data_IF_342826049975
#
_entry.id   IF_342826049975
#
_cell.length_a   1.000
_cell.length_b   1.000
_cell.length_c   1.000
_cell.angle_alpha   90.00
_cell.angle_beta   90.00
_cell.angle_gamma   90.00
#
_symmetry.space_group_name_H-M   'P 1'
#
loop_
_entity.id
_entity.type
_entity.pdbx_description
1 polymer ?
#
# COMPACT_ATOMS: atom_id res chain seq x y z
N UNK A 1 -25.16 -20.14 10.76
CA UNK A 1 -24.17 -20.04 10.98
C UNK A 1 -23.69 -19.36 9.66
N UNK A 2 -23.67 -17.79 10.04
CA UNK A 2 -22.92 -17.16 8.78
C UNK A 2 -21.17 -17.69 8.84
N UNK A 3 -20.72 -17.98 6.98
CA UNK A 3 -19.64 -18.29 6.43
C UNK A 3 -18.80 -17.25 6.70
N UNK A 4 -18.35 -17.06 8.10
CA UNK A 4 -17.34 -16.03 8.01
C UNK A 4 -15.91 -16.71 7.10
N UNK A 5 -15.44 -16.68 6.41
CA UNK A 5 -14.56 -17.68 5.61
C UNK A 5 -13.21 -17.81 6.53
N UNK A 6 -12.92 -18.90 6.98
CA UNK A 6 -12.05 -18.65 8.12
C UNK A 6 -11.10 -19.44 7.71
N UNK A 7 -9.94 -18.15 7.68
CA UNK A 7 -8.67 -18.91 7.60
C UNK A 7 -8.01 -19.70 7.72
N UNK A 8 -7.18 -20.62 7.80
CA UNK A 8 -6.67 -22.08 7.77
C UNK A 8 -7.49 -23.33 7.71
N UNK A 9 -8.84 -23.32 7.87
CA UNK A 9 -9.76 -24.43 7.41
C UNK A 9 -9.65 -25.29 6.19
N UNK A 10 -8.60 -26.29 6.61
CA UNK A 10 -8.44 -27.74 5.52
C UNK A 10 -9.85 -27.91 4.93
N UNK A 11 -10.04 -27.91 3.88
CA UNK A 11 -10.48 -28.45 2.59
C UNK A 11 -11.00 -29.61 3.20
N UNK A 12 -11.78 -30.32 3.83
CA UNK A 12 -12.05 -31.96 3.59
C UNK A 12 -13.25 -31.87 2.42
N UNK A 13 -12.92 -33.03 1.62
CA UNK A 13 -13.65 -33.24 0.84
C UNK A 13 -15.05 -34.37 2.14
N UNK A 14 -16.18 -33.73 2.36
CA UNK A 14 -17.10 -34.72 3.04
C UNK A 14 -18.18 -34.91 1.91
N UNK A 15 -18.08 -36.28 2.60
CA UNK A 15 -19.76 -36.84 1.69
C UNK A 15 -20.87 -35.98 2.07
N UNK A 16 -22.31 -36.64 1.36
CA UNK A 16 -23.67 -35.34 1.86
C UNK A 16 -24.09 -36.21 3.49
N UNK A 17 -24.00 -37.62 3.32
CA UNK A 17 -24.19 -38.27 4.84
C UNK A 17 -23.06 -37.38 6.05
N UNK A 18 -22.00 -37.18 5.75
CA UNK A 18 -21.32 -36.30 6.81
C UNK A 18 -21.50 -35.06 6.96
N UNK A 19 -22.16 -34.27 5.88
CA UNK A 19 -22.58 -32.83 5.99
C UNK A 19 -24.05 -33.35 6.46
N UNK A 20 -24.68 -34.09 6.60
CA UNK A 20 -25.96 -34.27 7.14
C UNK A 20 -26.11 -34.34 8.64
N UNK A 21 -24.93 -35.35 9.18
CA UNK A 21 -24.58 -35.60 10.37
C UNK A 21 -24.17 -34.36 11.19
N UNK A 22 -23.51 -33.28 10.50
CA UNK A 22 -23.17 -31.71 11.29
C UNK A 22 -24.01 -31.32 10.87
N UNK A 23 -25.11 -31.22 10.88
CA UNK A 23 -25.79 -30.09 10.18
C UNK A 23 -26.83 -30.81 11.66
N UNK A 24 -26.96 -31.56 11.73
CA UNK A 24 -28.20 -32.15 12.74
C UNK A 24 -27.52 -32.05 13.99
N UNK A 25 -26.16 -32.50 14.15
CA UNK A 25 -25.39 -31.61 15.54
C UNK A 25 -25.33 -30.70 15.77
N UNK A 26 -25.38 -29.34 14.61
CA UNK A 26 -25.27 -28.04 14.82
C UNK A 26 -26.49 -27.51 14.82
N UNK A 27 -27.18 -27.89 14.57
CA UNK A 27 -29.04 -27.61 14.25
C UNK A 27 -29.54 -26.74 15.83
N UNK A 28 -29.51 -27.64 16.57
CA UNK A 28 -29.89 -26.84 18.09
C UNK A 28 -29.13 -25.80 18.30
N UNK A 29 -27.64 -25.49 18.26
CA UNK A 29 -26.79 -24.74 18.45
C UNK A 29 -27.25 -23.47 17.35
N UNK A 30 -27.32 -23.51 15.84
CA UNK A 30 -27.74 -22.49 15.14
C UNK A 30 -29.14 -22.03 15.69
N UNK A 31 -30.19 -23.14 16.23
CA UNK A 31 -31.69 -22.41 16.26
C UNK A 31 -31.22 -21.65 17.78
N UNK A 32 -30.74 -21.95 18.56
CA UNK A 32 -30.43 -21.11 19.65
C UNK A 32 -29.67 -19.92 19.49
N UNK A 33 -28.75 -20.17 18.65
CA UNK A 33 -27.87 -18.57 17.73
C UNK A 33 -28.52 -17.51 17.16
N UNK A 34 -29.60 -17.80 16.26
CA UNK A 34 -30.98 -17.23 16.21
C UNK A 34 -31.90 -16.71 16.50
N UNK A 35 -32.08 -17.32 17.40
CA UNK A 35 -33.21 -17.05 18.50
C UNK A 35 -32.63 -15.98 19.37
N UNK A 36 -31.54 -15.88 20.09
CA UNK A 36 -31.15 -15.26 20.70
C UNK A 36 -30.43 -13.90 20.15
N UNK A 37 -30.21 -13.56 18.47
CA UNK A 37 -30.06 -12.91 18.05
C UNK A 37 -31.10 -11.73 17.16
N UNK A 38 -32.06 -12.72 17.31
CA UNK A 38 -33.98 -11.76 17.08
C UNK A 38 -34.00 -11.15 18.02
N UNK A 39 -33.60 -11.72 19.86
CA UNK A 39 -33.83 -11.40 20.58
C UNK A 39 -33.24 -10.20 21.21
N UNK A 40 -31.79 -9.99 20.81
CA UNK A 40 -31.41 -8.81 20.55
C UNK A 40 -31.17 -7.71 19.93
N UNK A 41 -31.90 -7.70 18.74
CA UNK A 41 -32.24 -6.94 17.97
C UNK A 41 -33.28 -6.40 18.43
N UNK A 42 -34.25 -7.26 18.69
CA UNK A 42 -36.08 -6.56 19.31
C UNK A 42 -35.41 -5.56 20.70
N UNK A 43 -34.56 -6.33 21.58
CA UNK A 43 -34.49 -5.29 22.67
C UNK A 43 -33.35 -3.82 22.57
N UNK A 44 -32.57 -4.05 21.32
CA UNK A 44 -32.00 -2.51 21.09
C UNK A 44 -33.62 -1.95 20.35
N UNK A 45 -33.79 -2.20 19.33
CA UNK A 45 -35.26 -1.50 18.58
C UNK A 45 -35.89 -0.80 20.06
N UNK A 46 -36.34 -1.56 21.39
CA UNK A 46 -37.03 -1.33 22.37
C UNK A 46 -36.30 -0.67 23.32
N UNK A 47 -34.58 -0.25 23.53
CA UNK A 47 -33.92 0.63 24.24
C UNK A 47 -33.81 -0.14 25.28
N UNK A 48 -33.79 -1.66 25.61
CA UNK A 48 -33.74 -2.29 26.92
C UNK A 48 -32.37 -1.99 27.05
N UNK A 49 -31.71 -1.25 28.04
CA UNK A 49 -31.08 -1.10 28.80
C UNK A 49 -30.68 -2.24 30.34
N UNK A 50 -30.95 -3.14 30.57
CA UNK A 50 -30.87 -4.17 31.25
C UNK A 50 -29.73 -4.37 31.77
N UNK A 51 -29.12 -5.14 32.85
CA UNK A 51 -28.25 -6.05 33.04
C UNK A 51 -28.75 -7.40 32.49
N UNK A 52 -29.74 -7.69 31.91
CA UNK A 52 -30.14 -9.37 31.43
C UNK A 52 -29.70 -8.67 30.09
N UNK A 53 -29.72 -7.87 29.50
CA UNK A 53 -29.38 -7.65 28.20
C UNK A 53 -27.71 -7.41 28.25
N UNK A 54 -27.55 -7.25 29.47
CA UNK A 54 -26.06 -6.92 29.11
C UNK A 54 -25.47 -8.51 28.80
N UNK A 55 -26.06 -9.39 29.67
CA UNK A 55 -25.93 -10.99 29.79
C UNK A 55 -25.83 -11.56 28.68
N UNK A 56 -27.28 -11.34 27.98
CA UNK A 56 -27.33 -11.24 26.70
C UNK A 56 -26.30 -11.50 25.41
N UNK A 57 -26.22 -10.08 25.33
CA UNK A 57 -24.98 -9.44 24.67
C UNK A 57 -23.76 -10.98 25.43
N UNK A 58 -23.25 -10.77 26.27
CA UNK A 58 -22.20 -11.17 27.01
C UNK A 58 -22.24 -13.04 26.16
N UNK A 59 -22.96 -13.52 26.24
CA UNK A 59 -23.77 -14.70 25.19
C UNK A 59 -23.51 -14.89 23.62
N UNK A 60 -23.87 -14.01 23.63
CA UNK A 60 -23.89 -13.74 21.78
C UNK A 60 -22.60 -13.88 21.26
N UNK A 61 -21.61 -12.53 22.32
CA UNK A 61 -20.33 -12.33 21.78
C UNK A 61 -19.29 -13.67 22.10
N UNK A 62 -19.53 -14.28 23.16
CA UNK A 62 -18.93 -15.63 23.40
C UNK A 62 -19.19 -16.59 21.96
N UNK A 63 -20.09 -16.51 21.55
CA UNK A 63 -20.21 -17.07 20.18
C UNK A 63 -19.64 -16.58 19.34
N UNK A 64 -19.89 -15.47 18.97
CA UNK A 64 -19.51 -14.78 17.42
C UNK A 64 -19.20 -12.99 18.08
N UNK A 65 -17.43 -13.48 18.66
CA UNK A 65 -16.57 -11.80 18.89
C UNK A 65 -16.51 -11.00 17.56
N UNK A 66 -16.72 -11.07 16.46
CA UNK A 66 -17.15 -10.69 15.09
C UNK A 66 -18.00 -9.49 14.97
N UNK A 67 -19.33 -9.62 15.53
CA UNK A 67 -20.76 -9.41 15.48
C UNK A 67 -20.80 -8.01 16.47
N UNK A 68 -20.64 -6.89 15.46
CA UNK A 68 -20.40 -5.65 15.56
C UNK A 68 -21.20 -4.63 16.01
N UNK A 69 -22.56 -5.37 15.58
CA UNK A 69 -24.05 -4.82 16.16
C UNK A 69 -24.05 -4.87 17.34
N UNK A 70 -23.92 -6.05 17.78
CA UNK A 70 -24.17 -6.57 19.39
C UNK A 70 -23.09 -5.54 20.24
N UNK A 71 -21.83 -5.32 19.57
CA UNK A 71 -20.62 -4.69 20.81
C UNK A 71 -21.20 -3.50 20.84
N UNK A 72 -22.05 -2.73 19.81
CA UNK A 72 -22.12 -1.52 20.06
C UNK A 72 -23.27 -1.19 20.82
N UNK A 73 -23.87 -2.42 20.64
CA UNK A 73 -25.29 -2.53 21.55
C UNK A 73 -24.69 -2.22 23.01
N UNK A 74 -23.77 -3.63 23.14
CA UNK A 74 -23.66 -3.66 24.69
C UNK A 74 -22.83 -2.05 25.31
N UNK A 75 -22.55 -1.64 24.14
CA UNK A 75 -21.94 0.13 24.85
C UNK A 75 -23.46 0.99 25.01
N UNK A 76 -24.03 0.54 24.52
CA UNK A 76 -25.29 1.75 24.34
C UNK A 76 -25.90 0.78 25.85
N UNK A 77 -25.90 -0.28 26.33
CA UNK A 77 -26.60 -0.81 27.58
C UNK A 77 -25.81 0.01 28.44
N UNK A 78 -23.96 -0.60 28.47
CA UNK A 78 -23.25 0.18 29.83
C UNK A 78 -23.48 1.47 29.79
N UNK A 79 -23.22 2.73 28.52
CA UNK A 79 -23.38 4.51 28.53
C UNK A 79 -24.57 4.65 29.64
N UNK A 80 -25.40 3.57 29.13
CA UNK A 80 -27.06 3.70 30.30
C UNK A 80 -26.93 3.72 31.80
N UNK A 81 -26.37 2.70 31.81
CA UNK A 81 -26.30 2.17 32.88
C UNK A 81 -25.26 3.12 33.94
N UNK A 82 -23.95 3.60 33.50
CA UNK A 82 -23.13 4.69 34.06
C UNK A 82 -23.43 5.41 34.40
N UNK A 83 -24.70 6.13 34.00
CA UNK A 83 -24.99 7.29 34.30
C UNK A 83 -26.19 7.62 36.12
N UNK A 84 -26.08 6.54 36.97
CA UNK A 84 -26.67 5.71 37.56
C UNK A 84 -25.42 5.00 38.78
N UNK A 85 -24.80 5.26 38.37
CA UNK A 85 -23.43 4.27 38.61
C UNK A 85 -22.66 5.26 39.09
N UNK A 86 -21.68 4.93 40.52
CA UNK A 86 -20.63 5.80 41.21
C UNK A 86 -19.33 5.13 40.32
N UNK A 87 -17.67 5.84 41.03
CA UNK A 87 -16.81 5.68 40.05
C UNK A 87 -16.72 3.89 40.84
N UNK A 88 -17.05 3.44 41.21
CA UNK A 88 -16.58 1.91 41.92
C UNK A 88 -16.97 1.25 41.51
N UNK A 89 -18.30 1.14 40.99
CA UNK A 89 -19.73 0.35 40.52
C UNK A 89 -19.20 0.03 38.88
N UNK A 90 -18.94 1.28 38.40
CA UNK A 90 -18.62 1.67 37.31
C UNK A 90 -16.94 0.64 36.75
N UNK A 91 -16.30 0.92 38.16
CA UNK A 91 -15.22 -0.04 37.56
C UNK A 91 -15.38 -1.16 37.68
N UNK A 92 -16.12 -2.04 38.57
CA UNK A 92 -16.44 -3.04 38.60
C UNK A 92 -16.97 -3.44 37.53
N UNK A 93 -18.62 -2.99 37.16
CA UNK A 93 -18.65 -3.71 35.95
C UNK A 93 -17.68 -3.42 34.62
N UNK A 94 -16.85 -2.63 34.51
CA UNK A 94 -15.77 -2.67 33.30
C UNK A 94 -14.69 -3.74 33.39
N UNK A 95 -14.24 -3.68 34.49
CA UNK A 95 -13.41 -5.24 34.85
C UNK A 95 -14.21 -6.47 34.70
N UNK A 96 -15.79 -6.64 34.42
CA UNK A 96 -16.09 -8.10 34.12
C UNK A 96 -15.95 -7.61 32.25
N UNK A 97 -16.21 -6.73 31.64
CA UNK A 97 -15.90 -6.34 30.40
C UNK A 97 -14.68 -6.87 30.13
N UNK A 98 -13.51 -6.33 30.73
CA UNK A 98 -11.80 -6.80 30.68
C UNK A 98 -12.26 -8.07 30.63
N UNK A 99 -12.83 -9.01 31.72
CA UNK A 99 -12.74 -10.53 31.68
C UNK A 99 -13.05 -11.16 30.52
N UNK A 100 -14.43 -10.73 29.95
CA UNK A 100 -15.24 -10.98 28.65
C UNK A 100 -13.96 -10.81 27.66
N UNK A 101 -13.55 -9.71 27.22
CA UNK A 101 -12.34 -9.30 26.12
C UNK A 101 -11.23 -10.24 26.51
N UNK A 102 -10.77 -10.70 27.53
CA UNK A 102 -9.59 -11.23 27.80
C UNK A 102 -9.72 -13.17 27.11
N UNK A 103 -10.71 -13.44 27.79
CA UNK A 103 -11.55 -15.09 27.13
C UNK A 103 -11.55 -14.67 25.75
N UNK A 104 -12.28 -13.96 25.06
CA UNK A 104 -12.35 -13.53 23.45
C UNK A 104 -10.82 -13.56 22.36
N UNK A 105 -9.35 -12.52 23.14
CA UNK A 105 -8.66 -12.34 22.88
C UNK A 105 -7.58 -13.83 22.23
N UNK A 106 -7.71 -14.91 22.77
CA UNK A 106 -7.24 -16.56 22.59
C UNK A 106 -7.46 -16.46 21.82
N UNK A 107 -9.07 -16.54 21.20
CA UNK A 107 -9.74 -17.28 20.35
C UNK A 107 -9.58 -16.38 18.77
N UNK A 108 -9.93 -15.26 19.03
CA UNK A 108 -10.11 -14.16 18.39
C UNK A 108 -9.70 -12.88 18.25
N UNK A 109 -7.93 -13.30 18.50
CA UNK A 109 -6.88 -12.21 17.98
C UNK A 109 -6.98 -11.21 17.18
N UNK A 110 -7.60 -11.35 16.44
CA UNK A 110 -7.81 -10.41 15.41
C UNK A 110 -8.89 -9.75 14.91
N UNK A 111 -9.55 -9.84 15.93
CA UNK A 111 -11.26 -9.42 15.89
C UNK A 111 -10.81 -7.74 15.64
N UNK A 112 -10.92 -6.68 14.80
CA UNK A 112 -11.04 -5.48 14.81
C UNK A 112 -11.97 -4.99 15.93
N UNK A 113 -13.51 -5.91 16.03
CA UNK A 113 -14.15 -5.45 17.19
C UNK A 113 -13.85 -5.57 18.59
N UNK A 114 -13.28 -6.88 18.96
CA UNK A 114 -12.78 -7.27 20.41
C UNK A 114 -11.62 -6.05 20.91
N UNK A 115 -10.16 -5.67 19.86
CA UNK A 115 -9.56 -4.13 20.32
C UNK A 115 -10.31 -3.26 20.50
N UNK A 116 -11.16 -2.99 19.40
CA UNK A 116 -11.89 -1.58 19.25
C UNK A 116 -12.81 -1.55 20.73
N UNK A 117 -13.42 -2.47 21.35
CA UNK A 117 -14.02 -2.87 22.41
C UNK A 117 -13.37 -2.55 23.62
N UNK A 118 -11.74 -3.16 23.55
CA UNK A 118 -11.11 -3.04 24.49
C UNK A 118 -11.12 -1.58 25.32
N UNK A 119 -10.19 -0.88 23.85
CA UNK A 119 -10.10 0.62 23.87
C UNK A 119 -11.39 1.08 24.09
N UNK A 120 -12.13 1.26 23.81
CA UNK A 120 -13.53 1.79 24.69
C UNK A 120 -13.62 1.65 25.92
N UNK A 121 -13.86 0.13 26.22
CA UNK A 121 -13.57 -0.25 28.25
C UNK A 121 -12.79 0.72 28.56
N UNK A 122 -11.37 0.82 28.16
CA UNK A 122 -10.16 1.61 29.33
C UNK A 122 -10.62 3.23 28.72
N UNK A 123 -11.10 3.43 28.28
CA UNK A 123 -11.49 4.83 28.18
C UNK A 123 -12.47 5.38 28.97
N UNK A 124 -13.57 4.58 29.07
CA UNK A 124 -14.08 4.67 30.44
C UNK A 124 -14.09 4.03 31.94
N UNK A 125 -12.83 3.43 31.66
CA UNK A 125 -12.64 3.12 33.21
C UNK A 125 -12.28 4.58 34.27
N UNK A 126 -12.76 4.66 35.53
CA UNK A 126 -12.43 5.61 36.41
C UNK A 126 -10.91 5.58 36.95
N UNK A 127 -10.59 4.44 36.59
CA UNK A 127 -8.82 4.19 37.00
C UNK A 127 -8.41 3.14 36.26
N UNK A 128 -7.65 3.58 35.39
CA UNK A 128 -6.88 3.13 33.91
C UNK A 128 -5.91 1.99 34.71
N UNK A 129 -5.79 0.49 34.26
CA UNK A 129 -4.72 -0.29 34.64
C UNK A 129 -3.64 -0.51 33.33
N UNK A 130 -3.11 0.65 32.97
CA UNK A 130 -1.71 0.85 31.99
C UNK A 130 -0.86 -0.60 32.24
N UNK A 131 -0.48 -0.69 33.44
CA UNK A 131 0.37 -1.90 33.60
C UNK A 131 -0.01 -3.09 33.17
N UNK A 132 -0.96 -3.69 33.65
CA UNK A 132 -2.06 -4.44 33.08
C UNK A 132 -2.12 -4.61 31.28
N UNK A 133 -2.59 -3.64 30.57
CA UNK A 133 -2.48 -3.31 29.24
C UNK A 133 -1.38 -3.61 28.95
N UNK A 134 -0.48 -3.18 29.58
CA UNK A 134 1.00 -3.74 28.56
C UNK A 134 1.67 -5.20 28.44
N UNK A 135 1.18 -5.74 29.95
CA UNK A 135 1.56 -7.01 30.11
C UNK A 135 0.71 -8.02 29.03
N UNK A 136 -0.91 -7.79 28.68
CA UNK A 136 -1.55 -8.22 28.14
C UNK A 136 -1.23 -8.26 26.31
N UNK A 137 -0.50 -7.00 26.24
CA UNK A 137 -0.07 -6.99 24.61
C UNK A 137 0.62 -7.58 24.32
N UNK A 138 1.85 -7.48 25.15
CA UNK A 138 3.09 -8.05 25.41
C UNK A 138 3.07 -9.63 25.00
N UNK A 139 2.29 -10.36 26.05
CA UNK A 139 2.05 -11.61 25.77
C UNK A 139 1.07 -12.11 24.37
N UNK A 140 0.03 -11.15 23.99
CA UNK A 140 -0.10 -11.43 22.28
C UNK A 140 0.85 -11.37 21.37
N UNK A 141 1.85 -10.25 21.59
CA UNK A 141 2.81 -10.10 20.22
C UNK A 141 3.77 -11.28 21.07
N UNK A 142 4.05 -11.48 21.82
CA UNK A 142 4.69 -13.31 21.88
C UNK A 142 4.51 -14.17 21.42
N UNK A 143 2.70 -14.25 21.17
CA UNK A 143 1.95 -15.50 20.35
C UNK A 143 2.04 -14.78 18.90
N UNK A 144 1.96 -14.27 18.48
CA UNK A 144 1.60 -13.29 16.97
C UNK A 144 2.49 -12.51 16.84
N UNK A 145 3.71 -12.40 16.74
CA UNK A 145 4.54 -11.35 16.73
C UNK A 145 4.57 -10.29 15.50
N UNK A 146 3.27 -10.74 14.63
CA UNK A 146 2.88 -10.20 13.45
C UNK A 146 1.47 -9.45 13.29
N UNK A 147 0.99 -9.79 14.63
CA UNK A 147 -0.34 -9.04 14.89
C UNK A 147 -0.49 -7.69 14.89
N UNK A 148 -0.50 -6.73 13.81
CA UNK A 148 -0.70 -5.40 13.36
C UNK A 148 -2.19 -4.95 14.71
N UNK A 149 -2.95 -5.33 15.03
CA UNK A 149 -3.63 -5.08 15.79
C UNK A 149 -3.37 -5.16 17.54
N UNK A 150 -2.21 -6.21 17.68
CA UNK A 150 -1.88 -5.84 18.74
C UNK A 150 -0.42 -4.97 18.92
N UNK A 151 0.47 -4.50 17.70
CA UNK A 151 0.97 -3.00 17.57
C UNK A 151 0.46 -2.20 17.72
N UNK A 152 -0.82 -1.95 17.05
CA UNK A 152 -1.89 -0.54 17.19
C UNK A 152 -2.36 -0.51 18.14
N UNK A 153 -2.94 -1.37 18.92
CA UNK A 153 -3.48 -1.24 20.54
C UNK A 153 -2.43 -0.47 21.63
N UNK A 154 -1.17 -1.65 20.87
CA UNK A 154 0.46 -0.50 21.89
C UNK A 154 0.20 0.42 21.97
N UNK A 155 0.40 0.80 20.25
CA UNK A 155 0.91 2.11 20.40
C UNK A 155 -0.29 3.09 20.54
N UNK A 156 -1.41 2.47 21.17
CA UNK A 156 -2.88 3.66 21.68
C UNK A 156 -2.46 3.52 23.09
N UNK A 157 -2.08 2.70 23.83
CA UNK A 157 -1.20 2.40 25.31
C UNK A 157 -0.51 3.43 25.71
N UNK A 158 1.00 3.28 24.64
CA UNK A 158 1.97 4.35 24.39
C UNK A 158 1.54 5.47 24.49
N UNK A 159 0.40 6.08 23.58
CA UNK A 159 -0.28 7.39 23.34
C UNK A 159 -0.76 7.96 24.79
N UNK A 160 -1.14 7.31 26.10
CA UNK A 160 -1.70 7.42 27.22
C UNK A 160 -0.26 8.47 27.87
N UNK A 161 0.96 8.65 27.42
CA UNK A 161 2.01 8.97 28.31
C UNK A 161 2.43 7.79 28.93
N UNK A 162 2.55 6.63 28.95
CA UNK A 162 2.76 5.62 30.08
C UNK A 162 4.11 4.80 29.63
N UNK A 163 4.73 5.17 28.71
CA UNK A 163 6.21 4.68 28.49
C UNK A 163 6.69 5.83 28.09
N UNK A 164 8.35 5.60 27.57
CA UNK A 164 9.17 6.68 27.16
C UNK A 164 9.28 6.48 25.36
N UNK A 165 9.79 7.14 24.35
CA UNK A 165 10.68 6.72 23.27
C UNK A 165 11.41 5.92 23.50
N UNK A 166 12.49 6.14 24.37
CA UNK A 166 13.51 5.06 25.07
C UNK A 166 13.31 3.54 25.00
N UNK A 167 12.15 3.67 25.82
CA UNK A 167 12.10 2.46 26.57
C UNK A 167 11.14 1.53 25.29
N UNK A 168 10.24 2.19 24.13
CA UNK A 168 9.81 1.37 22.97
C UNK A 168 10.79 1.43 22.67
N UNK A 169 12.05 1.99 22.24
CA UNK A 169 13.13 1.46 21.66
C UNK A 169 13.75 0.31 22.13
N UNK A 170 13.86 0.22 23.19
CA UNK A 170 14.53 -1.00 23.85
C UNK A 170 13.25 -2.02 23.64
N UNK A 171 12.04 -2.31 23.82
CA UNK A 171 10.91 -3.28 23.28
C UNK A 171 11.39 -3.29 22.09
N UNK A 172 11.55 -2.47 21.23
CA UNK A 172 11.75 -3.07 20.14
C UNK A 172 13.05 -3.71 19.73
N UNK A 173 14.47 -3.49 20.38
CA UNK A 173 15.29 -4.51 20.47
C UNK A 173 14.67 -5.61 20.82
N UNK A 174 13.98 -6.08 22.17
CA UNK A 174 14.07 -7.10 22.49
C UNK A 174 12.86 -8.04 21.36
N UNK A 175 11.97 -7.41 20.75
CA UNK A 175 11.40 -8.26 19.89
C UNK A 175 12.47 -8.62 18.10
N UNK A 176 13.09 -7.58 17.86
CA UNK A 176 14.19 -7.82 16.72
C UNK A 176 14.93 -8.87 17.32
N UNK A 177 15.57 -8.71 18.42
CA UNK A 177 16.22 -10.16 18.96
C UNK A 177 15.24 -11.44 19.32
N UNK A 178 14.51 -11.39 19.60
CA UNK A 178 13.45 -12.72 19.82
C UNK A 178 13.15 -13.47 18.38
N UNK A 179 12.50 -12.32 17.26
CA UNK A 179 13.08 -12.64 15.83
C UNK A 179 13.19 -11.55 15.08
N UNK A 180 14.19 -11.60 14.53
CA UNK A 180 14.60 -10.49 13.65
C UNK A 180 14.09 -10.45 12.28
N UNK A 181 13.32 -11.50 12.01
CA UNK A 181 12.62 -11.40 10.64
C UNK A 181 11.36 -10.28 11.12
N UNK A 182 10.81 -10.15 12.18
CA UNK A 182 9.63 -9.42 12.45
C UNK A 182 9.61 -8.06 11.49
N UNK A 183 9.02 -7.81 10.93
CA UNK A 183 8.59 -6.63 9.92
C UNK A 183 8.23 -5.37 10.48
N UNK A 184 7.34 -5.87 11.40
CA UNK A 184 6.70 -5.22 12.67
C UNK A 184 7.12 -4.27 13.55
N UNK A 185 8.07 -5.07 14.52
CA UNK A 185 9.07 -4.42 15.25
C UNK A 185 9.78 -3.03 14.30
N UNK A 186 10.74 -3.80 13.36
CA UNK A 186 11.14 -2.74 12.73
C UNK A 186 10.83 -2.03 12.28
N UNK A 187 9.24 -1.69 11.61
CA UNK A 187 8.86 -1.17 10.97
C UNK A 187 8.28 0.37 12.51
N UNK A 188 8.45 -0.24 13.50
CA UNK A 188 7.59 0.16 14.89
C UNK A 188 9.02 0.98 15.30
N UNK A 189 10.22 0.17 15.15
CA UNK A 189 11.19 0.92 15.57
C UNK A 189 11.72 2.36 14.40
N UNK A 190 11.18 2.25 13.51
CA UNK A 190 11.63 3.30 12.69
C UNK A 190 11.20 4.75 12.56
N UNK A 191 9.79 4.13 13.58
CA UNK A 191 9.10 5.33 13.52
C UNK A 191 9.19 6.06 15.05
N UNK A 192 9.64 4.96 16.16
CA UNK A 192 10.43 5.61 17.47
C UNK A 192 11.67 6.29 17.71
N UNK A 193 12.81 5.96 16.29
CA UNK A 193 13.92 5.83 16.39
C UNK A 193 14.22 7.93 16.12
N UNK A 194 13.40 8.51 15.31
CA UNK A 194 13.39 9.83 15.30
C UNK A 194 13.17 10.41 16.22
N UNK A 195 12.25 10.31 17.28
CA UNK A 195 11.64 10.56 18.92
C UNK A 195 12.61 10.24 20.19
N UNK A 196 13.93 9.24 19.81
CA UNK A 196 14.87 9.07 20.68
C UNK A 196 16.20 9.77 20.69
N UNK A 197 16.46 9.73 18.98
CA UNK A 197 18.24 10.06 18.71
C UNK A 197 17.91 11.30 18.05
N UNK A 198 18.45 12.17 17.67
CA UNK A 198 18.26 13.51 16.66
C UNK A 198 19.76 13.77 16.30
N UNK A 199 19.81 14.22 15.43
CA UNK A 199 21.10 15.05 14.54
C UNK A 199 21.97 13.76 14.13
N UNK A 200 23.39 13.72 14.46
CA UNK A 200 24.29 12.64 14.14
C UNK A 200 23.87 11.55 15.35
N UNK A 201 23.31 11.44 16.35
CA UNK A 201 23.02 10.16 17.17
C UNK A 201 22.21 9.45 16.20
N UNK A 202 21.18 9.75 15.56
CA UNK A 202 20.21 9.26 14.91
C UNK A 202 21.04 8.41 13.62
N UNK A 203 22.17 9.51 13.27
CA UNK A 203 22.77 9.06 12.17
C UNK A 203 23.31 7.56 12.26
N UNK A 204 24.00 7.91 13.61
CA UNK A 204 25.21 6.79 13.89
C UNK A 204 23.81 5.44 14.48
N UNK A 205 22.72 5.61 15.00
CA UNK A 205 22.04 4.36 15.39
C UNK A 205 21.54 3.64 13.86
N UNK A 206 21.08 4.62 12.98
CA UNK A 206 21.04 3.86 11.64
C UNK A 206 21.96 3.38 10.81
N UNK A 207 23.33 3.80 11.14
CA UNK A 207 24.13 3.21 10.73
C UNK A 207 24.42 1.38 11.49
N UNK A 208 24.27 1.46 12.62
CA UNK A 208 24.04 0.41 13.51
C UNK A 208 23.15 -0.60 12.92
N UNK A 209 21.68 -0.10 12.95
CA UNK A 209 20.69 -1.04 12.70
C UNK A 209 21.09 -1.98 11.28
N UNK A 210 21.55 -0.59 10.22
CA UNK A 210 21.93 -1.25 9.30
C UNK A 210 22.80 -2.21 8.77
N UNK A 211 23.84 -2.14 10.34
CA UNK A 211 25.15 -3.09 10.12
C UNK A 211 24.71 -4.74 10.62
N UNK A 212 23.47 -4.06 11.39
CA UNK A 212 22.93 -5.54 12.19
C UNK A 212 22.00 -6.16 11.02
N UNK A 213 21.60 -5.45 10.44
CA UNK A 213 20.63 -6.17 9.35
C UNK A 213 21.70 -6.93 8.53
N UNK A 214 22.37 -6.23 7.87
CA UNK A 214 23.88 -6.50 6.80
C UNK A 214 24.46 -7.92 7.31
N UNK A 215 24.71 -8.08 8.92
CA UNK A 215 24.82 -9.37 9.67
C UNK A 215 24.20 -10.23 9.52
N UNK A 216 22.86 -10.36 9.38
CA UNK A 216 21.90 -10.84 9.34
C UNK A 216 21.31 -11.48 8.03
N UNK A 217 21.73 -10.43 7.43
CA UNK A 217 21.65 -11.02 6.11
C UNK A 217 22.99 -11.92 5.22
N UNK A 218 23.49 -12.46 5.50
CA UNK A 218 25.23 -12.64 5.71
C UNK A 218 24.66 -14.23 6.21
N UNK A 219 24.36 -14.24 7.36
CA UNK A 219 24.16 -15.30 7.88
C UNK A 219 22.88 -16.11 7.30
N UNK A 220 22.04 -15.53 6.83
CA UNK A 220 20.37 -16.44 6.38
C UNK A 220 20.44 -16.34 4.89
N UNK A 221 20.86 -17.72 4.57
CA UNK A 221 20.57 -18.33 3.08
C UNK A 221 19.21 -18.39 2.72
N UNK A 222 18.33 -17.75 3.29
CA UNK A 222 16.71 -17.83 2.82
C UNK A 222 16.21 -16.26 2.40
N UNK A 223 15.91 -16.70 1.02
CA UNK A 223 15.12 -15.50 0.08
C UNK A 223 13.91 -14.86 0.59
N UNK A 224 13.54 -15.02 1.31
CA UNK A 224 11.86 -14.59 2.21
C UNK A 224 12.36 -13.68 3.22
N UNK A 225 13.39 -14.08 4.19
CA UNK A 225 14.05 -13.03 5.12
C UNK A 225 14.49 -11.81 4.59
N UNK A 226 15.16 -12.27 3.27
CA UNK A 226 16.21 -11.10 2.42
C UNK A 226 15.65 -9.80 2.34
N UNK A 227 13.96 -10.54 1.81
CA UNK A 227 13.13 -9.26 1.58
C UNK A 227 12.59 -8.25 2.26
N UNK A 228 12.43 -8.75 3.48
CA UNK A 228 11.60 -8.10 5.20
C UNK A 228 13.24 -6.94 5.16
N UNK A 229 14.18 -7.99 5.24
CA UNK A 229 15.25 -6.58 5.89
C UNK A 229 15.72 -5.87 4.24
N UNK A 230 15.35 -5.75 3.67
CA UNK A 230 15.66 -4.83 2.49
C UNK A 230 14.47 -3.42 2.79
N UNK A 231 13.45 -3.72 3.01
CA UNK A 231 12.36 -3.01 3.15
C UNK A 231 13.22 -2.34 4.68
N UNK A 232 13.07 -2.86 5.39
CA UNK A 232 14.10 -2.51 6.32
C UNK A 232 15.22 -1.54 6.53
N UNK A 233 15.85 -1.56 5.57
CA UNK A 233 16.85 -0.77 5.56
C UNK A 233 16.61 0.61 4.09
N UNK A 234 15.62 0.24 3.36
CA UNK A 234 14.99 1.58 2.75
C UNK A 234 14.09 2.50 3.41
N UNK A 235 13.68 1.77 5.06
CA UNK A 235 12.91 2.69 5.92
C UNK A 235 13.91 3.00 6.80
N UNK A 236 14.63 2.47 6.90
CA UNK A 236 15.85 3.13 7.80
C UNK A 236 16.73 4.15 7.36
N UNK A 237 17.02 4.24 5.17
CA UNK A 237 18.00 4.70 4.84
C UNK A 237 16.62 6.67 4.73
N UNK A 238 15.18 6.06 4.29
CA UNK A 238 14.53 7.20 4.36
C UNK A 238 14.72 7.83 4.94
N UNK A 239 14.77 7.53 6.78
CA UNK A 239 15.04 8.44 8.14
C UNK A 239 16.64 9.02 8.06
N UNK A 240 17.81 8.24 7.28
CA UNK A 240 19.09 9.01 6.84
C UNK A 240 18.86 10.19 5.91
N UNK A 241 17.97 10.27 5.37
CA UNK A 241 17.43 11.60 4.42
C UNK A 241 16.94 12.30 4.55
N UNK A 242 15.90 12.12 6.20
CA UNK A 242 14.99 12.99 6.23
C UNK A 242 15.39 13.93 7.83
N UNK A 243 16.06 15.37 7.19
CA UNK A 243 16.48 16.19 8.24
C UNK A 243 15.72 16.66 9.37
N UNK A 244 14.47 16.92 8.24
CA UNK A 244 13.24 17.96 9.41
C UNK A 244 12.19 17.30 9.72
N UNK A 245 11.78 17.42 10.78
CA UNK A 245 11.01 16.65 11.55
C UNK A 245 9.23 17.44 11.35
N UNK A 246 8.81 16.86 10.11
CA UNK A 246 7.56 17.15 10.09
C UNK A 246 6.82 15.79 8.78
N UNK A 247 5.88 15.24 9.90
CA UNK A 247 5.69 13.83 9.13
C UNK A 247 4.47 14.36 7.83
N UNK A 248 4.91 13.93 6.80
CA UNK A 248 3.93 14.22 5.19
C UNK A 248 3.46 12.58 5.24
N UNK A 249 2.80 12.63 5.44
CA UNK A 249 1.71 11.39 4.84
C UNK A 249 2.09 11.01 3.54
N UNK A 250 2.41 10.05 3.00
CA UNK A 250 1.92 10.09 1.32
C UNK A 250 0.98 9.21 1.69
N UNK A 251 -0.21 10.06 1.29
CA UNK A 251 -1.37 9.60 1.18
C UNK A 251 -1.29 9.34 -0.57
N UNK A 252 -1.23 8.45 -1.28
CA UNK A 252 -1.50 7.83 -2.56
C UNK A 252 -2.64 8.64 -3.58
N UNK A 253 -3.14 10.16 -2.79
CA UNK A 253 -4.15 10.72 -3.73
C UNK A 253 -3.65 12.20 -3.91
N UNK A 254 -2.67 12.77 -3.63
CA UNK A 254 -2.77 14.25 -4.17
C UNK A 254 -2.16 14.70 -6.02
N UNK A 255 -2.44 14.10 -6.34
CA UNK A 255 -2.39 14.67 -8.08
C UNK A 255 -3.79 14.82 -8.76
N UNK A 256 -4.86 15.48 -7.72
CA UNK A 256 -5.86 16.11 -8.75
C UNK A 256 -6.21 17.22 -8.39
N UNK A 257 -6.02 18.30 -9.77
CA UNK A 257 -6.80 19.43 -10.17
C UNK A 257 -6.25 21.11 -9.44
N UNK A 258 -6.05 21.62 -10.34
CA UNK A 258 -5.48 23.03 -9.86
C UNK A 258 -4.71 23.47 -10.10
N UNK A 259 -4.46 24.26 -11.03
CA UNK A 259 -4.05 25.28 -11.84
C UNK A 259 -3.78 25.26 -12.98
N UNK A 260 -4.19 25.15 -14.03
CA UNK A 260 -4.13 25.16 -15.44
C UNK A 260 -4.35 26.51 -16.24
N UNK A 261 -4.78 27.53 -15.68
CA UNK A 261 -5.40 28.66 -16.12
C UNK A 261 -4.50 30.22 -15.70
N UNK A 262 -3.19 30.28 -15.49
CA UNK A 262 -2.53 31.35 -16.02
C UNK A 262 -0.88 31.20 -16.48
N UNK A 263 -0.83 30.62 -17.52
CA UNK A 263 0.68 30.80 -18.24
C UNK A 263 0.71 30.48 -19.63
N UNK A 264 -0.07 31.14 -19.86
CA UNK A 264 -0.27 30.78 -21.65
C UNK A 264 -0.20 32.37 -22.25
N UNK A 265 0.73 33.58 -21.63
CA UNK A 265 1.22 34.89 -22.18
C UNK A 265 1.70 35.25 -21.32
N UNK A 266 3.31 35.36 -21.68
CA UNK A 266 4.29 35.88 -21.57
C UNK A 266 5.31 35.10 -20.77
N UNK A 267 6.44 33.71 -20.92
CA UNK A 267 7.65 33.72 -20.50
C UNK A 267 8.27 33.73 -22.00
N UNK A 268 8.77 34.40 -23.08
CA UNK A 268 10.02 34.25 -23.24
C UNK A 268 11.14 35.61 -22.62
N UNK A 269 11.31 34.99 -21.19
CA UNK A 269 12.55 35.21 -20.75
C UNK A 269 12.90 34.26 -19.52
N UNK A 270 14.35 34.41 -19.95
CA UNK A 270 15.32 33.86 -19.01
C UNK A 270 14.99 32.36 -18.09
N UNK A 271 15.39 31.78 -18.49
CA UNK A 271 15.74 30.37 -18.08
C UNK A 271 16.54 30.16 -16.38
N UNK A 272 16.85 31.55 -16.47
CA UNK A 272 18.01 31.96 -15.77
C UNK A 272 17.94 32.74 -13.72
N UNK A 273 16.68 32.44 -13.92
CA UNK A 273 16.17 33.34 -12.50
C UNK A 273 14.79 32.44 -11.86
N UNK A 274 14.32 31.11 -12.20
CA UNK A 274 13.77 31.11 -11.66
C UNK A 274 14.30 30.01 -10.16
N UNK A 275 15.67 29.38 -10.24
CA UNK A 275 16.66 28.83 -9.16
C UNK A 275 17.31 29.35 -7.99
N UNK A 276 16.29 30.95 -7.34
CA UNK A 276 16.82 31.20 -6.68
C UNK A 276 16.15 30.89 -5.55
N UNK A 277 15.43 29.94 -4.59
CA UNK A 277 15.55 30.15 -3.60
C UNK A 277 15.38 28.46 -2.50
N UNK A 278 14.64 27.76 -3.24
CA UNK A 278 15.18 26.63 -2.80
C UNK A 278 17.16 25.98 -3.31
N UNK A 279 17.71 26.10 -2.17
CA UNK A 279 19.06 25.73 -1.90
C UNK A 279 18.64 24.16 -2.21
N UNK A 280 18.87 23.53 -2.95
CA UNK A 280 18.68 21.80 -2.99
C UNK A 280 20.16 21.44 -2.93
N UNK A 281 19.63 21.37 -1.08
CA UNK A 281 20.56 20.37 -0.32
C UNK A 281 21.24 19.15 -0.82
N UNK A 282 22.05 18.85 -1.04
CA UNK A 282 22.93 18.25 -1.94
C UNK A 282 22.34 16.48 -1.01
N UNK A 283 21.93 15.92 -2.11
CA UNK A 283 21.80 14.24 -1.39
C UNK A 283 23.31 13.66 -1.32
N UNK A 284 23.24 12.94 0.32
CA UNK A 284 24.21 12.75 0.82
C UNK A 284 24.25 10.74 0.55
N UNK A 285 25.05 10.48 -0.82
CA UNK A 285 25.46 9.31 -1.38
C UNK A 285 26.34 8.26 -0.58
N UNK A 286 26.95 9.12 0.17
CA UNK A 286 28.12 8.04 1.14
C UNK A 286 27.38 6.96 1.45
N UNK A 287 26.45 6.82 2.25
CA UNK A 287 25.49 5.51 3.14
C UNK A 287 25.08 4.48 1.69
N UNK A 288 24.84 5.21 0.81
CA UNK A 288 24.41 3.83 -0.42
C UNK A 288 25.64 3.58 -0.93
N UNK A 289 26.72 4.31 -1.02
CA UNK A 289 27.52 3.82 -1.79
C UNK A 289 28.76 2.72 -1.40
N UNK A 290 28.59 2.97 0.89
CA UNK A 290 29.21 2.32 1.22
C UNK A 290 28.81 0.77 1.46
N UNK A 291 26.96 0.80 1.30
CA UNK A 291 26.35 -1.27 0.89
C UNK A 291 26.88 -1.40 -0.24
N UNK A 292 27.26 -0.63 -1.61
CA UNK A 292 27.46 -1.28 -2.59
C UNK A 292 27.94 -2.39 -2.52
N UNK A 293 29.72 -2.69 -2.79
CA UNK A 293 30.20 -3.64 -2.30
C UNK A 293 30.20 -5.03 -1.49
N UNK A 294 28.92 -4.86 -0.66
CA UNK A 294 28.41 -6.32 0.41
C UNK A 294 26.99 -6.86 -0.37
N UNK A 295 26.76 -5.80 -1.24
CA UNK A 295 25.46 -6.12 -2.01
C UNK A 295 26.30 -7.18 -3.05
N UNK A 296 27.53 -6.74 -3.53
CA UNK A 296 27.75 -7.53 -4.74
C UNK A 296 28.22 -8.36 -4.48
N UNK A 297 29.02 -8.46 -3.14
CA UNK A 297 29.96 -10.06 -2.45
C UNK A 297 28.54 -11.05 -2.03
N UNK A 298 27.00 -10.52 -1.71
CA UNK A 298 26.51 -11.60 -1.47
C UNK A 298 26.05 -12.07 -2.48
N UNK A 299 26.01 -11.37 -3.85
CA UNK A 299 25.41 -11.48 -5.24
C UNK A 299 26.38 -11.95 -5.79
N UNK A 300 27.79 -12.40 -5.23
CA UNK A 300 28.89 -13.87 -5.43
C UNK A 300 28.28 -14.80 -4.97
N UNK A 301 28.28 -14.90 -4.08
CA UNK A 301 27.68 -16.33 -3.21
C UNK A 301 26.28 -16.43 -3.50
N UNK A 302 25.03 -15.89 -3.60
CA UNK A 302 24.12 -15.97 -4.48
C UNK A 302 23.24 -15.15 -5.54
N UNK A 303 24.25 -15.15 -7.15
CA UNK A 303 23.40 -15.02 -8.30
C UNK A 303 21.51 -14.53 -8.09
N UNK A 304 20.97 -15.05 -7.86
CA UNK A 304 19.69 -15.01 -8.36
C UNK A 304 19.24 -14.44 -7.32
N UNK A 305 19.77 -14.21 -5.79
CA UNK A 305 19.29 -13.24 -4.80
C UNK A 305 18.77 -12.04 -5.22
N UNK A 306 17.32 -12.61 -5.89
CA UNK A 306 16.03 -11.17 -6.39
C UNK A 306 16.41 -10.14 -6.06
N UNK A 307 16.43 -10.28 -4.45
CA UNK A 307 16.61 -8.94 -3.22
C UNK A 307 18.01 -8.07 -3.22
N UNK A 308 18.90 -9.25 -3.30
CA UNK A 308 20.27 -8.41 -3.57
C UNK A 308 19.98 -7.66 -4.80
N UNK A 309 19.75 -8.21 -5.95
CA UNK A 309 19.51 -7.32 -7.11
C UNK A 309 18.34 -6.66 -7.15
N UNK A 310 17.83 -6.31 -6.31
CA UNK A 310 16.49 -5.10 -6.42
C UNK A 310 17.44 -4.03 -5.61
N UNK A 311 18.24 -4.53 -4.15
CA UNK A 311 18.75 -3.29 -3.60
C UNK A 311 19.90 -3.16 -4.43
N UNK A 312 21.02 -3.96 -5.03
CA UNK A 312 21.68 -2.85 -5.49
C UNK A 312 20.94 -1.71 -7.10
N UNK A 313 19.92 -2.22 -7.90
CA UNK A 313 19.48 -1.35 -8.49
C UNK A 313 19.07 -0.48 -7.81
N UNK A 314 17.98 -0.31 -6.96
CA UNK A 314 17.96 0.60 -6.09
C UNK A 314 18.93 1.89 -5.98
N UNK A 315 20.38 1.27 -5.67
CA UNK A 315 21.54 2.06 -5.15
C UNK A 315 21.58 2.52 -6.68
N UNK A 316 21.76 2.15 -7.64
CA UNK A 316 22.30 2.84 -8.48
C UNK A 316 21.25 3.45 -9.74
N UNK A 317 19.91 3.20 -9.43
CA UNK A 317 18.67 4.13 -9.79
C UNK A 317 18.78 5.45 -9.14
N UNK A 318 18.86 5.44 -7.70
CA UNK A 318 18.84 6.49 -6.87
C UNK A 318 19.75 7.27 -6.91
N UNK A 319 21.45 6.98 -7.28
CA UNK A 319 22.51 7.69 -7.50
C UNK A 319 22.40 8.29 -9.02
N UNK A 320 21.75 7.47 -9.67
CA UNK A 320 21.85 8.28 -11.29
C UNK A 320 22.88 7.49 -12.16
N UNK A 321 23.81 6.02 -11.58
CA UNK A 321 25.02 5.57 -11.56
C UNK A 321 24.36 4.29 -12.32
N UNK A 322 25.44 3.98 -12.96
CA UNK A 322 25.54 2.68 -13.66
C UNK A 322 24.18 2.09 -14.44
N UNK A 323 24.08 2.85 -15.24
CA UNK A 323 22.54 2.29 -15.85
C UNK A 323 22.74 0.99 -17.05
N UNK A 324 24.19 0.92 -17.44
CA UNK A 324 24.20 -0.22 -18.32
C UNK A 324 23.63 -1.68 -17.66
N UNK A 325 24.19 -1.38 -16.32
CA UNK A 325 24.45 -2.79 -14.88
C UNK A 325 22.99 -2.82 -14.66
N UNK A 326 22.54 -1.56 -14.27
CA UNK A 326 20.72 -1.51 -13.72
C UNK A 326 20.15 -2.04 -15.00
N UNK A 327 20.32 -1.82 -16.37
CA UNK A 327 19.19 -2.68 -16.86
C UNK A 327 19.67 -3.98 -17.08
N UNK A 328 21.25 -4.56 -17.03
CA UNK A 328 21.49 -5.85 -17.19
C UNK A 328 20.64 -6.65 -16.15
N UNK A 329 20.85 -5.68 -15.00
CA UNK A 329 20.07 -6.87 -13.45
C UNK A 329 18.52 -6.72 -13.40
N UNK A 330 18.01 -5.45 -14.35
CA UNK A 330 15.94 -5.82 -14.77
C UNK A 330 16.62 -7.01 -16.00
N UNK A 331 16.81 -7.13 -16.50
CA UNK A 331 17.18 -8.16 -17.71
C UNK A 331 17.56 -9.61 -16.74
N UNK A 332 17.73 -9.98 -15.84
CA UNK A 332 18.12 -10.85 -14.64
C UNK A 332 17.07 -11.50 -14.01
N UNK A 333 16.61 -10.10 -13.51
CA UNK A 333 15.32 -10.34 -12.21
C UNK A 333 14.29 -10.45 -13.34
N UNK A 334 14.33 -10.48 -14.46
CA UNK A 334 13.20 -10.98 -15.32
C UNK A 334 12.94 -12.27 -15.69
N UNK A 335 14.17 -13.15 -15.56
CA UNK A 335 14.11 -14.68 -15.98
C UNK A 335 14.09 -15.28 -14.54
N UNK A 336 14.81 -14.68 -13.30
CA UNK A 336 14.29 -15.41 -12.03
C UNK A 336 12.94 -15.07 -11.78
N UNK A 337 12.64 -13.85 -11.47
CA UNK A 337 10.74 -13.53 -11.12
C UNK A 337 10.24 -13.34 -12.13
N UNK A 338 9.74 -14.52 -12.57
CA UNK A 338 8.19 -14.40 -13.69
C UNK A 338 6.99 -14.07 -13.48
N UNK A 339 6.71 -13.71 -12.15
CA UNK A 339 5.60 -13.22 -11.50
C UNK A 339 5.42 -11.47 -11.27
N UNK A 340 6.69 -11.05 -11.52
CA UNK A 340 6.88 -9.76 -11.68
C UNK A 340 7.71 -9.28 -13.24
N UNK A 341 7.63 -9.79 -14.24
CA UNK A 341 8.13 -9.33 -15.63
C UNK A 341 7.74 -7.91 -16.04
N UNK A 342 6.29 -7.84 -15.55
CA UNK A 342 5.85 -6.67 -16.33
C UNK A 342 6.31 -5.61 -15.28
N UNK A 343 6.42 -5.74 -14.31
CA UNK A 343 6.78 -4.66 -13.34
C UNK A 343 8.70 -4.13 -13.68
N UNK A 344 9.35 -5.13 -13.82
CA UNK A 344 11.21 -5.28 -14.47
C UNK A 344 10.56 -4.51 -15.77
N UNK A 345 10.01 -4.81 -16.56
CA UNK A 345 9.98 -4.01 -18.07
C UNK A 345 9.48 -2.62 -17.70
N UNK A 346 8.27 -1.86 -17.23
CA UNK A 346 8.45 -0.79 -16.70
C UNK A 346 9.19 -0.14 -16.36
N UNK A 347 9.66 -0.68 -15.06
CA UNK A 347 11.16 -0.05 -14.77
C UNK A 347 12.18 0.12 -15.49
N UNK A 348 12.50 -1.03 -16.50
CA UNK A 348 13.60 -0.86 -16.92
C UNK A 348 13.16 -0.04 -18.25
N UNK A 349 11.82 0.35 -18.97
CA UNK A 349 11.60 1.28 -19.64
C UNK A 349 11.87 3.22 -18.81
N UNK A 350 11.37 3.08 -17.80
CA UNK A 350 11.03 4.38 -16.98
C UNK A 350 12.67 5.08 -16.61
N UNK A 351 13.39 3.65 -16.01
CA UNK A 351 14.79 4.10 -16.55
C UNK A 351 15.77 4.47 -18.02
N UNK A 352 16.00 3.77 -19.19
CA UNK A 352 16.24 4.22 -19.87
C UNK A 352 15.20 5.88 -20.31
N UNK A 353 14.31 5.89 -19.96
CA UNK A 353 13.55 7.59 -20.42
C UNK A 353 14.35 8.64 -19.68
N UNK A 354 14.83 8.17 -18.35
CA UNK A 354 15.42 9.30 -17.70
C UNK A 354 16.90 9.92 -18.04
N UNK A 355 17.78 8.46 -19.10
CA UNK A 355 18.98 9.11 -18.67
C UNK A 355 19.20 9.68 -20.54
N UNK A 356 18.10 9.02 -21.40
CA UNK A 356 17.91 10.22 -22.87
C UNK A 356 17.65 11.52 -22.85
N UNK A 357 18.39 12.31 -22.96
CA UNK A 357 18.06 13.48 -23.86
C UNK A 357 17.19 13.38 -25.42
N UNK A 358 16.28 13.29 -25.01
CA UNK A 358 15.24 12.94 -26.54
C UNK A 358 14.85 14.62 -27.26
N UNK A 359 15.95 14.95 -27.81
CA UNK A 359 16.13 15.91 -28.97
C UNK A 359 15.65 15.16 -30.45
N UNK A 360 15.41 13.87 -30.07
CA UNK A 360 14.52 13.26 -31.50
C UNK A 360 13.63 13.67 -31.95
N UNK A 361 13.23 13.80 -33.27
CA UNK A 361 11.99 14.91 -33.61
C UNK A 361 11.30 12.77 -33.67
N UNK A 362 12.11 12.27 -33.63
CA UNK A 362 11.71 10.21 -33.89
C UNK A 362 11.84 9.47 -32.59
N UNK A 363 10.70 9.38 -32.05
CA UNK A 363 11.15 8.24 -30.82
C UNK A 363 10.68 7.23 -31.14
N UNK A 364 10.91 6.09 -30.73
CA UNK A 364 10.05 4.66 -30.69
C UNK A 364 10.50 3.75 -29.45
N UNK A 365 9.21 3.54 -28.62
CA UNK A 365 8.94 2.87 -27.25
C UNK A 365 8.23 1.95 -27.11
N UNK A 366 8.34 1.22 -28.55
CA UNK A 366 7.05 -0.12 -28.72
C UNK A 366 7.68 -0.93 -27.84
N UNK A 367 6.65 -1.79 -27.61
CA UNK A 367 7.33 -3.32 -26.56
C UNK A 367 7.88 -3.11 -25.32
N UNK A 368 7.76 -2.25 -24.91
CA UNK A 368 8.12 -2.19 -23.04
C UNK A 368 7.23 -2.09 -21.94
N UNK A 369 5.49 -2.32 -22.09
CA UNK A 369 5.06 -2.82 -21.21
C UNK A 369 4.48 -1.83 -20.16
N UNK A 370 4.67 -0.12 -21.44
CA UNK A 370 4.61 0.93 -20.59
C UNK A 370 2.51 0.73 -20.15
N UNK A 371 2.45 1.02 -19.05
CA UNK A 371 1.07 1.49 -18.32
C UNK A 371 0.64 3.08 -18.72
N UNK A 372 1.68 3.96 -18.45
CA UNK A 372 1.58 5.07 -18.96
C UNK A 372 2.89 5.90 -19.61
N UNK A 373 3.22 6.96 -20.32
CA UNK A 373 4.45 7.74 -20.34
C UNK A 373 5.34 8.72 -19.53
N UNK A 374 6.14 8.24 -18.89
CA UNK A 374 6.86 8.82 -18.08
C UNK A 374 7.20 9.92 -18.41
N UNK A 375 6.64 11.29 -17.79
CA UNK A 375 8.34 12.31 -17.77
C UNK A 375 7.52 12.65 -19.47
N UNK A 376 6.63 12.72 -19.89
CA UNK A 376 6.07 13.16 -20.89
C UNK A 376 6.76 14.50 -21.58
N UNK A 377 6.95 15.32 -20.80
CA UNK A 377 7.60 16.93 -21.36
C UNK A 377 9.32 16.69 -21.74
N UNK A 378 9.73 15.69 -21.33
CA UNK A 378 11.00 15.08 -22.40
C UNK A 378 10.90 15.06 -23.73
N UNK A 379 9.87 14.94 -23.93
CA UNK A 379 9.86 14.35 -25.73
C UNK A 379 9.09 15.89 -26.32
N UNK A 380 8.93 17.08 -26.06
CA UNK A 380 8.07 18.46 -26.42
C UNK A 380 8.87 18.27 -27.79
N UNK A 381 10.46 17.95 -28.25
CA UNK A 381 10.73 17.92 -29.39
C UNK A 381 9.61 17.13 -30.72
N UNK A 382 9.83 15.89 -29.94
CA UNK A 382 9.06 14.48 -30.50
C UNK A 382 7.90 15.09 -31.87
N UNK A 383 8.18 14.50 -32.72
CA UNK A 383 6.92 14.47 -33.90
C UNK A 383 6.33 13.18 -34.33
N UNK A 384 7.50 11.96 -34.11
CA UNK A 384 7.07 10.84 -34.44
C UNK A 384 7.04 10.10 -33.32
N UNK A 385 5.85 9.53 -32.42
CA UNK A 385 6.36 9.02 -31.33
C UNK A 385 5.46 7.29 -31.61
N UNK A 386 6.14 6.20 -31.59
CA UNK A 386 5.68 5.09 -31.61
C UNK A 386 5.74 4.27 -30.20
N UNK A 387 4.37 3.89 -29.91
CA UNK A 387 4.09 3.65 -28.24
C UNK A 387 3.41 2.11 -28.54
N UNK A 388 3.69 1.32 -29.25
CA UNK A 388 2.95 0.21 -29.83
C UNK A 388 3.13 -0.73 -29.31
N UNK A 389 2.77 -1.97 -28.93
CA UNK A 389 2.30 -2.98 -28.20
C UNK A 389 3.23 -2.61 -26.79
N UNK A 390 2.31 -1.85 -25.80
CA UNK A 390 2.40 -1.80 -24.39
C UNK A 390 0.85 -2.10 -23.84
N UNK A 391 0.84 -1.23 -22.59
CA UNK A 391 -0.16 -1.72 -21.47
C UNK A 391 -0.92 -0.18 -21.71
N UNK A 392 -1.04 0.70 -22.13
CA UNK A 392 -1.36 2.00 -22.23
C UNK A 392 -2.90 2.01 -22.25
N UNK A 393 -3.38 2.93 -20.90
CA UNK A 393 -4.77 2.91 -21.13
C UNK A 393 -5.58 3.84 -21.55
N UNK A 394 -4.79 5.25 -21.23
CA UNK A 394 -5.09 6.38 -21.03
C UNK A 394 -3.94 7.22 -22.11
N UNK A 395 -4.32 8.16 -22.74
CA UNK A 395 -3.63 9.59 -23.29
C UNK A 395 -3.36 10.89 -23.02
N UNK A 396 -3.80 10.83 -21.40
CA UNK A 396 -3.38 11.52 -20.74
C UNK A 396 -2.18 12.76 -21.23
N UNK A 397 -1.20 11.91 -21.28
CA UNK A 397 0.10 12.48 -21.77
C UNK A 397 0.50 13.46 -22.87
N UNK A 398 -0.89 13.16 -23.36
CA UNK A 398 -0.61 14.14 -24.78
C UNK A 398 -0.56 15.68 -24.91
N UNK A 399 -1.41 15.87 -24.01
CA UNK A 399 -1.17 17.76 -23.37
C UNK A 399 -0.26 18.04 -23.16
N UNK A 400 0.99 17.67 -22.88
CA UNK A 400 2.38 18.36 -22.76
C UNK A 400 3.53 18.21 -24.36
N UNK A 401 2.59 17.52 -25.55
CA UNK A 401 3.06 16.98 -27.11
C UNK A 401 2.63 17.75 -28.00
N UNK A 402 3.38 17.82 -28.71
CA UNK A 402 2.67 18.47 -29.83
C UNK A 402 3.32 17.03 -31.25
N UNK A 403 2.67 16.54 -31.37
CA UNK A 403 3.06 15.35 -32.44
C UNK A 403 2.36 15.52 -34.00
N UNK A 404 3.15 15.01 -34.65
CA UNK A 404 2.69 14.67 -36.34
C UNK A 404 2.16 13.02 -36.69
N UNK A 405 2.67 12.61 -35.80
CA UNK A 405 2.39 11.10 -36.17
C UNK A 405 2.63 10.30 -35.19
N UNK A 406 1.68 9.41 -34.74
CA UNK A 406 0.91 8.78 -33.49
C UNK A 406 1.17 7.24 -33.57
N UNK A 407 1.89 6.21 -33.43
CA UNK A 407 1.41 4.84 -33.20
C UNK A 407 1.12 4.47 -31.60
N UNK A 408 0.22 4.04 -31.37
CA UNK A 408 -0.56 3.37 -30.46
C UNK A 408 -1.38 1.71 -30.76
N UNK A 409 -0.46 1.05 -31.73
CA UNK A 409 -1.32 -0.01 -31.76
C UNK A 409 -1.12 -1.10 -30.65
N UNK A 410 -1.64 -2.15 -30.12
CA UNK A 410 -1.56 -3.25 -29.78
C UNK A 410 -1.76 -2.63 -28.09
N UNK A 411 -2.51 -1.84 -27.78
CA UNK A 411 -2.35 -1.33 -26.28
C UNK A 411 -3.59 -1.72 -25.42
N UNK A 412 -4.13 -1.08 -24.84
CA UNK A 412 -5.14 -1.51 -23.95
C UNK A 412 -6.43 -0.01 -23.52
N UNK A 413 -6.50 1.01 -24.75
CA UNK A 413 -7.37 1.64 -24.79
C UNK A 413 -8.82 1.64 -25.31
N UNK A 414 -9.59 1.99 -24.32
CA UNK A 414 -10.98 2.42 -24.81
C UNK A 414 -11.73 3.06 -25.04
N UNK A 415 -10.78 4.62 -25.17
CA UNK A 415 -10.87 5.78 -25.72
C UNK A 415 -9.84 6.28 -26.25
N UNK A 416 -10.22 7.29 -26.87
CA UNK A 416 -8.91 7.90 -27.07
C UNK A 416 -8.76 9.55 -26.95
N UNK A 417 -9.63 9.82 -25.48
CA UNK A 417 -9.70 11.06 -24.53
C UNK A 417 -8.20 11.64 -24.15
N UNK A 418 -8.02 12.54 -24.68
CA UNK A 418 -7.22 13.62 -24.81
C UNK A 418 -6.16 14.05 -26.56
N UNK A 419 -6.68 13.30 -27.46
CA UNK A 419 -6.21 13.41 -28.39
C UNK A 419 -6.78 14.73 -29.25
N UNK A 420 -7.68 14.87 -28.40
CA UNK A 420 -8.15 16.23 -29.42
C UNK A 420 -6.88 17.72 -28.93
N UNK A 421 -5.80 17.46 -28.01
CA UNK A 421 -4.92 18.31 -27.95
C UNK A 421 -3.84 18.65 -28.79
N UNK A 422 -4.14 17.03 -29.99
CA UNK A 422 -2.54 16.75 -30.89
C UNK A 422 -3.26 18.02 -32.06
N UNK A 423 -2.89 19.12 -32.13
CA UNK A 423 -4.38 19.69 -33.09
C UNK A 423 -2.91 19.61 -34.57
N UNK A 424 -1.68 19.16 -34.41
CA UNK A 424 -0.68 18.86 -35.90
C UNK A 424 -0.88 17.62 -36.38
N UNK A 425 -1.53 16.49 -35.60
CA UNK A 425 -1.56 15.30 -35.88
C UNK A 425 -2.06 14.88 -37.53
N UNK A 426 -1.20 14.10 -38.04
CA UNK A 426 -1.02 14.21 -39.47
C UNK A 426 -1.55 12.57 -39.55
N UNK A 427 -0.64 11.63 -38.41
CA UNK A 427 -0.88 9.90 -38.77
C UNK A 427 -1.61 9.68 -37.62
N UNK A 428 -2.63 9.14 -36.92
CA UNK A 428 -2.76 7.93 -35.67
C UNK A 428 -2.78 6.47 -36.52
N UNK A 429 -2.47 5.64 -35.73
CA UNK A 429 -2.69 4.07 -35.63
C UNK A 429 -2.99 4.09 -34.18
N UNK A 430 -4.47 3.33 -33.62
CA UNK A 430 -5.07 2.86 -32.96
C UNK A 430 -5.25 1.14 -32.95
N UNK A 431 -4.56 0.75 -34.07
CA UNK A 431 -5.35 -0.67 -34.18
C UNK A 431 -5.06 -1.48 -32.67
N UNK A 432 -5.50 -2.73 -32.58
CA UNK A 432 -5.93 -3.52 -31.97
C UNK A 432 -5.81 -3.31 -30.39
N UNK A 433 -6.41 -2.73 -30.03
CA UNK A 433 -7.18 -2.10 -28.99
C UNK A 433 -8.63 -2.43 -28.81
N UNK A 434 -9.34 -1.69 -27.21
CA UNK A 434 -10.43 -1.81 -26.90
C UNK A 434 -11.46 -1.00 -27.11
N UNK A 435 -10.93 -0.13 -28.40
CA UNK A 435 -11.88 1.38 -28.47
C UNK A 435 -13.36 0.99 -28.74
N UNK A 436 -14.55 1.75 -28.40
CA UNK A 436 -16.14 1.02 -29.20
C UNK A 436 -16.03 2.92 -29.43
N UNK A 437 -17.48 3.00 -29.99
CA UNK A 437 -17.54 4.37 -30.85
C UNK A 437 -17.92 5.55 -29.75
N UNK A 438 -18.68 5.34 -28.49
CA UNK A 438 -18.29 6.30 -27.88
C UNK A 438 -17.17 7.04 -27.08
N UNK A 439 -15.67 6.36 -27.78
CA UNK A 439 -14.78 6.52 -26.84
C UNK A 439 -14.17 7.13 -28.61
N UNK A 440 -14.49 7.56 -29.23
CA UNK A 440 -14.18 7.91 -30.63
C UNK A 440 -14.61 9.55 -31.06
N UNK A 441 -15.19 10.12 -30.18
CA UNK A 441 -16.05 11.50 -29.94
C UNK A 441 -14.79 12.22 -30.30
N UNK A 442 -13.41 12.48 -29.98
CA UNK A 442 -12.44 13.62 -29.25
C UNK A 442 -11.66 13.46 -31.00
N UNK A 443 -11.83 12.69 -32.22
CA UNK A 443 -11.43 12.84 -33.73
C UNK A 443 -11.72 13.82 -34.02
N UNK A 444 -13.41 13.92 -34.21
CA UNK A 444 -14.00 14.90 -35.06
C UNK A 444 -13.48 16.23 -34.93
N UNK A 445 -12.65 17.10 -33.79
CA UNK A 445 -11.59 18.20 -33.98
C UNK A 445 -10.41 18.14 -34.89
N UNK A 446 -10.15 16.72 -35.25
CA UNK A 446 -8.98 16.59 -35.90
C UNK A 446 -8.85 16.39 -37.71
N UNK A 447 -7.88 16.58 -38.48
CA UNK A 447 -7.54 16.65 -39.76
C UNK A 447 -6.24 15.59 -39.92
N UNK A 448 -6.59 13.97 -39.74
CA UNK A 448 -5.62 13.43 -40.12
C UNK A 448 -5.78 13.31 -41.77
N UNK A 449 -4.53 12.80 -42.01
CA UNK A 449 -3.83 11.83 -43.40
C UNK A 449 -4.36 10.70 -43.49
N UNK A 450 -4.30 9.83 -42.19
CA UNK A 450 -4.25 8.67 -42.20
C UNK A 450 -4.95 8.45 -41.03
N UNK A 451 -5.95 7.20 -40.32
CA UNK A 451 -6.05 6.61 -39.49
C UNK A 451 -6.25 5.43 -39.92
N UNK A 452 -6.05 4.44 -38.83
CA UNK A 452 -6.16 3.11 -38.81
C UNK A 452 -6.87 2.78 -37.29
N UNK A 453 -7.91 2.11 -37.56
CA UNK A 453 -8.66 1.94 -36.24
C UNK A 453 -8.93 -0.40 -36.44
N UNK A 454 -8.48 -1.12 -37.20
CA UNK A 454 -8.46 -2.02 -37.30
C UNK A 454 -8.42 -2.90 -35.73
N UNK A 455 -9.11 -3.91 -35.88
CA UNK A 455 -9.01 -4.41 -34.50
C UNK A 455 -9.63 -4.15 -33.11
N UNK A 456 -10.18 -3.26 -33.45
CA UNK A 456 -11.03 -2.44 -32.38
C UNK A 456 -12.93 -2.85 -32.43
N UNK A 457 -13.55 -2.93 -30.91
CA UNK A 457 -14.95 -3.54 -31.43
C UNK A 457 -15.86 -2.45 -31.66
N UNK A 458 -15.59 -1.97 -32.94
CA UNK A 458 -16.02 -1.06 -33.83
C UNK A 458 -16.88 -2.15 -34.76
N UNK A 459 -18.03 -0.97 -35.82
CA UNK A 459 -18.62 -1.21 -36.69
C UNK A 459 -17.92 -0.93 -37.63
N UNK A 460 -18.39 -1.29 -39.00
CA UNK A 460 -18.19 -1.07 -40.39
C UNK A 460 -18.78 0.78 -40.42
N UNK A 461 -19.84 0.79 -40.45
CA UNK A 461 -20.49 1.92 -40.29
C UNK A 461 -19.97 3.10 -39.21
N UNK A 462 -19.67 2.53 -38.05
CA UNK A 462 -18.92 3.55 -36.98
C UNK A 462 -17.83 4.32 -37.37
N UNK A 463 -16.84 3.09 -38.35
CA UNK A 463 -15.58 3.57 -38.89
C UNK A 463 -16.12 4.33 -40.40
N UNK A 464 -16.78 4.23 -40.98
CA UNK A 464 -17.17 5.24 -42.20
C UNK A 464 -17.35 6.54 -42.03
N UNK A 465 -18.51 6.61 -40.82
CA UNK A 465 -18.85 7.34 -40.65
C UNK A 465 -17.82 8.55 -39.64
N UNK A 466 -16.74 8.11 -39.25
CA UNK A 466 -15.39 9.14 -38.94
C UNK A 466 -14.47 9.09 -39.96
N UNK A 467 -14.00 8.12 -40.93
CA UNK A 467 -13.14 8.53 -41.85
C UNK A 467 -13.57 9.52 -42.88
N UNK A 468 -14.86 9.78 -43.15
CA UNK A 468 -15.82 10.57 -43.74
C UNK A 468 -15.46 12.32 -43.13
N UNK A 469 -15.24 12.31 -41.86
CA UNK A 469 -14.97 13.29 -41.12
C UNK A 469 -14.09 13.96 -40.90
N UNK A 470 -12.83 12.93 -40.28
CA UNK A 470 -12.11 12.98 -40.24
C UNK A 470 -10.45 12.91 -41.18
N UNK A 471 -10.62 12.33 -42.40
CA UNK A 471 -9.26 12.03 -43.06
C UNK A 471 -9.97 12.81 -43.83
N UNK A 472 -8.72 13.85 -44.92
CA UNK A 472 -8.95 14.87 -45.65
C UNK A 472 -8.04 14.33 -46.65
#
# INVERSE_FOLDING_TARGET
MSSSGLHGQKREHQTEEQKRIKFEAEKEQIKEYNDLDLLLLQNRKDREHTDEALVRTTKMLSINPEYYSIWNYRREILSSLFQNMDSEERQAILKQDISLIDSLLLRAPKSYWVWNHRRWVLDNMPVKQYDKELKIINYMLDLDSRNFHGWDYRRYIIGMNVSTPEKEFEYTNLKIKQNFSNYSAWHYRSKIMPLVFKGEELKAQIKQDIELVRDAMVKMKEGVKISNRLYICSDLQILQLDKNQEYIEFEEGAFVGSQLNLVSSKISVSTKEITQDYKEIPFNSEPLLEELPILKELLELEPDAKWVLLGILYIYTTLGIELQESVKLLDHLMTIDKKRIKYYKEKKASLLLKHEDFQDERVVLSSNCLSNLPKPHLFVFTRYLDLSNNDLQTLSFLKYLSLKELNLDSNQLTNISGIQTQKQLEKLSVKNNKIVKSGLSDLMNLKLNSLVLDGNPLTDQDISHILGVVLK
#
